data_IF_832201766157
#
_entry.id   IF_832201766157
#
_cell.length_a   1.000
_cell.length_b   1.000
_cell.length_c   1.000
_cell.angle_alpha   90.00
_cell.angle_beta   90.00
_cell.angle_gamma   90.00
#
_symmetry.space_group_name_H-M   'P 1'
#
loop_
_entity.id
_entity.type
_entity.pdbx_description
1 polymer ?
#
# COMPACT_ATOMS: atom_id res chain seq x y z
N UNK A 1 -52.37 32.34 -33.48
CA UNK A 1 -51.20 31.49 -34.21
C UNK A 1 -50.17 31.60 -33.13
N UNK A 2 -49.73 30.34 -32.11
CA UNK A 2 -48.47 30.42 -32.11
C UNK A 2 -47.59 31.47 -31.24
N UNK A 3 -47.34 31.25 -30.11
CA UNK A 3 -46.07 31.03 -28.94
C UNK A 3 -45.24 31.35 -29.31
N UNK A 4 -44.41 32.24 -28.64
CA UNK A 4 -43.70 32.06 -27.21
C UNK A 4 -42.11 31.09 -27.25
N UNK A 5 -40.93 31.59 -27.01
CA UNK A 5 -40.64 31.42 -25.40
C UNK A 5 -38.74 31.31 -26.16
N UNK A 6 -38.65 32.68 -25.05
CA UNK A 6 -36.96 33.24 -25.42
C UNK A 6 -36.72 31.87 -23.89
N UNK A 7 -35.72 30.97 -24.90
CA UNK A 7 -34.69 30.23 -24.05
C UNK A 7 -33.49 30.82 -23.57
N UNK A 8 -33.16 31.45 -22.29
CA UNK A 8 -31.98 32.11 -22.04
C UNK A 8 -31.34 30.42 -21.86
N UNK A 9 -30.29 30.18 -22.21
CA UNK A 9 -29.81 28.78 -22.04
C UNK A 9 -28.59 28.96 -20.26
N UNK A 10 -28.57 28.97 -19.27
CA UNK A 10 -27.43 29.26 -18.36
C UNK A 10 -26.89 27.74 -18.19
N UNK A 11 -25.58 27.70 -19.12
CA UNK A 11 -24.74 27.18 -18.48
C UNK A 11 -23.94 27.55 -17.62
N UNK A 12 -24.04 26.73 -16.55
CA UNK A 12 -23.44 26.21 -15.24
C UNK A 12 -22.39 25.28 -15.39
N UNK A 13 -20.86 26.47 -15.71
CA UNK A 13 -20.01 25.69 -15.17
C UNK A 13 -19.92 25.62 -13.74
N UNK A 14 -19.83 24.13 -13.64
CA UNK A 14 -19.78 23.36 -12.61
C UNK A 14 -18.18 23.02 -12.43
N UNK A 15 -17.32 23.97 -11.76
CA UNK A 15 -15.70 23.85 -11.30
C UNK A 15 -16.00 23.08 -10.05
N UNK A 16 -16.18 21.67 -10.42
CA UNK A 16 -16.02 20.90 -8.92
C UNK A 16 -14.29 20.91 -8.73
N UNK A 17 -13.82 22.20 -8.06
CA UNK A 17 -12.41 22.47 -7.73
C UNK A 17 -12.61 20.85 -6.04
N UNK A 18 -11.75 19.65 -6.86
CA UNK A 18 -11.45 18.41 -6.13
C UNK A 18 -10.93 19.39 -4.45
N UNK A 19 -11.42 19.00 -3.06
CA UNK A 19 -11.49 19.30 -2.37
C UNK A 19 -9.85 18.25 -1.99
N UNK A 20 -8.73 18.36 -1.25
CA UNK A 20 -8.28 17.16 -0.34
C UNK A 20 -7.97 17.24 1.01
N UNK A 21 -8.33 15.98 1.34
CA UNK A 21 -8.41 15.77 2.68
C UNK A 21 -7.08 16.49 3.88
N UNK A 22 -7.69 16.65 4.68
CA UNK A 22 -6.82 17.09 5.91
C UNK A 22 -6.73 16.24 6.78
N UNK A 23 -6.66 14.93 6.47
CA UNK A 23 -6.60 13.55 7.47
C UNK A 23 -5.63 13.87 8.48
N UNK A 24 -4.58 13.87 7.90
CA UNK A 24 -2.97 14.21 8.45
C UNK A 24 -2.53 15.42 8.54
N UNK A 25 -2.86 16.45 8.11
CA UNK A 25 -2.78 17.93 8.10
C UNK A 25 -2.82 18.69 9.73
N UNK A 26 -2.32 17.53 10.34
CA UNK A 26 -2.22 17.85 12.02
C UNK A 26 -0.92 18.68 12.54
N UNK A 27 -0.77 19.97 12.62
CA UNK A 27 0.54 20.21 13.08
C UNK A 27 0.83 19.83 14.59
N UNK A 28 0.97 19.23 15.51
CA UNK A 28 1.40 19.13 16.74
C UNK A 28 2.26 20.35 17.01
N UNK A 29 1.59 21.66 17.80
CA UNK A 29 1.95 22.37 18.38
C UNK A 29 1.12 23.55 18.63
N UNK A 30 0.19 22.91 19.25
CA UNK A 30 -0.97 23.57 20.31
C UNK A 30 -0.34 22.96 21.66
N UNK A 31 0.16 24.09 22.25
CA UNK A 31 0.35 23.52 23.89
C UNK A 31 -1.18 24.51 24.11
N UNK A 32 -2.52 23.49 24.66
CA UNK A 32 -3.53 23.56 24.97
C UNK A 32 -3.43 23.45 26.99
N UNK A 33 -3.32 24.69 27.40
CA UNK A 33 -3.52 24.79 28.58
C UNK A 33 -4.50 25.19 28.76
N UNK A 34 -6.12 25.17 28.81
CA UNK A 34 -7.51 25.83 29.13
C UNK A 34 -8.29 25.26 29.54
N UNK A 35 -8.70 24.72 30.79
CA UNK A 35 -9.59 24.70 31.87
C UNK A 35 -11.00 25.12 31.21
N UNK A 36 -11.88 24.31 30.38
CA UNK A 36 -13.11 24.60 29.54
C UNK A 36 -14.16 23.83 30.06
N UNK A 37 -15.21 24.41 30.89
CA UNK A 37 -16.49 23.56 31.59
C UNK A 37 -17.40 23.76 30.02
N UNK A 38 -18.06 22.71 29.85
CA UNK A 38 -18.84 22.60 28.13
C UNK A 38 -20.23 22.14 28.84
N UNK A 39 -21.00 23.56 28.05
CA UNK A 39 -22.51 23.22 28.30
C UNK A 39 -22.84 24.28 26.99
N UNK A 40 -22.61 22.79 25.85
CA UNK A 40 -23.83 23.62 24.37
C UNK A 40 -23.13 22.41 23.65
N UNK A 41 -24.64 22.75 22.80
CA UNK A 41 -24.42 21.92 21.61
C UNK A 41 -23.43 22.01 21.03
N UNK A 42 -21.73 21.02 20.53
CA UNK A 42 -21.40 21.00 19.87
C UNK A 42 -21.26 20.49 18.73
N UNK A 43 -21.26 21.33 17.81
CA UNK A 43 -21.32 20.24 16.49
C UNK A 43 -20.04 20.12 16.14
N UNK A 44 -20.03 18.43 15.67
CA UNK A 44 -18.68 17.83 16.13
C UNK A 44 -17.76 17.68 14.90
N UNK A 45 -16.63 19.13 14.58
CA UNK A 45 -15.87 18.59 13.98
C UNK A 45 -14.52 17.49 14.68
N UNK A 46 -14.41 16.59 14.18
CA UNK A 46 -13.87 15.26 14.19
C UNK A 46 -12.61 15.31 14.30
N UNK A 47 -12.00 16.17 15.25
CA UNK A 47 -10.69 16.45 15.81
C UNK A 47 -10.45 15.40 16.78
N UNK A 48 -9.29 14.29 15.99
CA UNK A 48 -8.38 13.19 16.42
C UNK A 48 -8.96 12.27 17.43
N UNK A 49 -9.31 11.31 17.34
CA UNK A 49 -9.73 10.34 18.42
C UNK A 49 -8.58 9.04 17.88
N UNK A 50 -7.56 8.94 18.84
CA UNK A 50 -6.43 7.99 18.62
C UNK A 50 -7.10 6.77 17.79
N UNK A 51 -6.84 6.33 16.53
CA UNK A 51 -6.91 5.58 15.96
C UNK A 51 -6.62 4.05 16.57
N UNK A 52 -7.67 3.01 16.65
CA UNK A 52 -7.34 1.96 17.19
C UNK A 52 -7.56 0.75 16.15
N UNK A 53 -6.10 1.07 15.86
CA UNK A 53 -5.87 -0.25 15.10
C UNK A 53 -6.23 -1.54 15.15
N UNK A 54 -6.12 -2.24 16.60
CA UNK A 54 -6.41 -3.53 16.79
C UNK A 54 -8.29 -3.46 16.49
N UNK A 55 -9.21 -2.74 16.92
CA UNK A 55 -10.08 -2.72 16.56
C UNK A 55 -10.79 -2.44 14.87
N UNK A 56 -10.04 -1.66 14.43
CA UNK A 56 -10.05 -1.41 13.19
C UNK A 56 -9.74 -3.06 12.19
N UNK A 57 -8.59 -3.95 13.12
CA UNK A 57 -7.93 -5.27 12.53
C UNK A 57 -9.15 -5.96 12.71
N UNK A 58 -9.78 -6.26 14.01
CA UNK A 58 -11.01 -7.40 14.09
C UNK A 58 -12.54 -6.75 13.11
N UNK A 59 -12.27 -6.13 13.02
CA UNK A 59 -13.36 -5.56 12.42
C UNK A 59 -13.19 -6.03 10.48
N UNK A 60 -11.95 -5.74 10.46
CA UNK A 60 -11.24 -6.23 9.02
C UNK A 60 -11.37 -8.08 8.92
N UNK A 61 -11.28 -8.65 9.85
CA UNK A 61 -11.00 -10.02 10.02
C UNK A 61 -12.61 -10.23 9.94
N UNK A 62 -13.55 -9.72 10.91
CA UNK A 62 -15.06 -10.09 10.99
C UNK A 62 -15.91 -10.13 9.34
N UNK A 63 -15.00 -9.17 8.84
CA UNK A 63 -15.59 -8.48 7.01
C UNK A 63 -15.16 -9.68 6.47
N UNK A 64 -14.41 -10.51 6.43
CA UNK A 64 -13.19 -11.09 5.86
C UNK A 64 -14.46 -12.60 5.86
N UNK A 65 -14.26 -12.97 7.03
CA UNK A 65 -15.12 -14.59 7.81
C UNK A 65 -16.40 -14.09 6.72
N UNK A 66 -17.32 -12.63 6.79
CA UNK A 66 -18.52 -12.44 6.89
C UNK A 66 -18.53 -13.23 5.77
N UNK A 67 -17.90 -12.67 4.29
CA UNK A 67 -17.48 -12.96 3.62
C UNK A 67 -17.53 -14.09 2.65
N UNK A 68 -16.79 -14.90 3.38
CA UNK A 68 -15.91 -16.37 3.17
C UNK A 68 -17.08 -16.99 3.41
N UNK A 69 -17.82 -16.63 4.45
CA UNK A 69 -18.75 -18.07 5.10
C UNK A 69 -19.90 -18.03 3.80
N UNK A 70 -20.19 -16.67 3.04
CA UNK A 70 -20.91 -16.69 2.16
C UNK A 70 -20.77 -17.25 0.59
N UNK A 71 -19.26 -17.53 0.44
CA UNK A 71 -19.01 -18.21 -0.34
C UNK A 71 -19.55 -20.02 -0.53
N UNK A 72 -19.92 -20.32 -1.98
CA UNK A 72 -19.89 -21.52 -1.78
C UNK A 72 -18.68 -22.57 -2.10
N UNK A 73 -18.26 -23.65 -1.47
CA UNK A 73 -17.18 -24.03 -1.21
C UNK A 73 -17.28 -25.72 -1.97
N UNK A 74 -16.82 -26.38 -2.31
CA UNK A 74 -16.79 -27.34 -3.34
C UNK A 74 -16.02 -28.48 -1.90
N UNK A 75 -15.31 -27.77 -1.27
CA UNK A 75 -14.64 -28.91 -0.17
C UNK A 75 -14.71 -27.96 1.22
N UNK A 76 -14.62 -28.76 2.30
CA UNK A 76 -14.74 -28.22 3.41
C UNK A 76 -14.01 -27.81 4.21
N UNK A 77 -12.46 -28.26 3.95
CA UNK A 77 -11.17 -27.90 4.08
C UNK A 77 -11.05 -26.48 3.38
N UNK A 78 -11.13 -26.10 2.37
CA UNK A 78 -10.84 -24.87 1.81
C UNK A 78 -11.50 -24.03 2.75
N UNK A 79 -13.10 -24.07 3.19
CA UNK A 79 -13.63 -23.68 3.52
C UNK A 79 -13.16 -22.58 4.94
N UNK A 80 -12.81 -24.23 6.13
CA UNK A 80 -12.08 -24.34 7.01
C UNK A 80 -10.40 -23.50 7.10
N UNK A 81 -9.88 -23.19 6.04
CA UNK A 81 -8.78 -22.87 5.87
C UNK A 81 -8.74 -21.98 5.56
N UNK A 82 -9.87 -21.24 4.84
CA UNK A 82 -10.41 -19.68 4.40
C UNK A 82 -10.79 -19.03 5.65
N UNK A 83 -11.40 -19.52 6.63
CA UNK A 83 -11.85 -18.85 7.99
C UNK A 83 -10.96 -18.37 9.37
N UNK A 84 -9.63 -19.69 9.05
CA UNK A 84 -8.43 -19.18 9.53
C UNK A 84 -7.51 -18.14 9.07
N UNK A 85 -7.47 -18.04 8.02
CA UNK A 85 -6.90 -17.04 6.98
C UNK A 85 -7.43 -15.71 7.73
N UNK A 86 -8.80 -15.47 7.24
CA UNK A 86 -9.81 -14.37 7.84
C UNK A 86 -9.31 -13.71 9.25
N UNK A 87 -9.07 -14.69 10.33
CA UNK A 87 -8.46 -14.61 11.94
C UNK A 87 -7.46 -13.90 11.73
N UNK A 88 -6.59 -15.25 10.83
CA UNK A 88 -5.10 -14.61 10.97
C UNK A 88 -4.80 -14.65 9.84
N UNK A 89 -4.48 -13.62 9.14
CA UNK A 89 -4.30 -13.23 8.15
C UNK A 89 -2.45 -13.90 7.76
N UNK A 90 -1.55 -13.97 8.44
CA UNK A 90 -0.58 -14.31 8.74
C UNK A 90 -0.71 -16.15 8.22
N UNK A 91 -1.70 -17.14 8.44
CA UNK A 91 -1.96 -18.21 7.73
C UNK A 91 -1.93 -17.99 6.28
N UNK A 92 -2.26 -17.58 5.70
CA UNK A 92 -2.15 -17.28 4.38
C UNK A 92 -0.35 -17.72 3.84
N UNK A 93 0.43 -16.99 4.82
CA UNK A 93 1.62 -17.51 4.36
C UNK A 93 1.74 -18.99 4.72
N UNK A 94 1.42 -19.59 5.59
CA UNK A 94 1.39 -21.12 5.86
C UNK A 94 0.89 -22.10 4.78
N UNK A 95 -0.05 -21.63 4.42
CA UNK A 95 -1.21 -22.26 3.70
C UNK A 95 -1.24 -21.88 1.69
N UNK A 96 -0.15 -21.38 1.77
CA UNK A 96 0.52 -20.58 0.52
C UNK A 96 1.34 -21.94 0.27
N UNK A 97 1.79 -21.58 -0.90
CA UNK A 97 3.47 -21.66 -1.69
C UNK A 97 4.48 -21.32 -2.11
N UNK A 98 5.26 -21.82 -2.12
CA UNK A 98 6.50 -21.73 -2.54
C UNK A 98 6.54 -21.22 -3.93
N UNK A 99 6.93 -19.45 -4.34
CA UNK A 99 7.30 -19.45 -5.65
C UNK A 99 8.38 -19.09 -6.13
N UNK A 100 8.95 -20.27 -7.34
CA UNK A 100 10.22 -20.47 -7.45
C UNK A 100 10.65 -20.27 -8.79
N UNK A 101 11.16 -18.87 -9.39
CA UNK A 101 11.27 -19.02 -11.24
C UNK A 101 12.94 -18.01 -11.21
N UNK A 102 13.31 -18.79 -12.36
CA UNK A 102 14.52 -18.62 -12.85
C UNK A 102 14.10 -17.51 -13.90
N UNK A 103 15.28 -15.92 -13.72
CA UNK A 103 15.73 -15.33 -14.72
C UNK A 103 16.62 -15.16 -15.83
N UNK A 104 16.81 -15.43 -16.81
CA UNK A 104 18.18 -15.39 -17.94
C UNK A 104 17.68 -14.29 -19.37
N UNK A 105 19.26 -14.39 -19.63
CA UNK A 105 19.42 -13.31 -20.85
C UNK A 105 19.01 -12.29 -20.95
N UNK A 106 18.07 -11.60 -21.97
CA UNK A 106 17.94 -10.15 -21.69
C UNK A 106 16.59 -9.44 -20.51
N UNK A 107 15.70 -10.64 -19.98
CA UNK A 107 15.37 -10.44 -19.22
C UNK A 107 15.45 -10.08 -17.58
N UNK A 108 17.11 -10.98 -17.73
CA UNK A 108 18.00 -10.82 -16.50
C UNK A 108 18.82 -9.26 -16.57
N UNK A 109 19.09 -9.66 -17.94
CA UNK A 109 20.19 -7.94 -18.49
C UNK A 109 19.63 -6.68 -17.76
N UNK A 110 18.42 -6.65 -17.96
CA UNK A 110 18.14 -5.15 -17.45
C UNK A 110 18.01 -5.05 -15.85
N UNK A 111 18.43 -6.00 -15.18
CA UNK A 111 18.95 -5.70 -14.31
C UNK A 111 20.12 -5.81 -13.48
N UNK A 112 20.80 -6.29 -14.63
CA UNK A 112 22.39 -5.92 -14.35
C UNK A 112 22.94 -7.69 -14.25
N UNK A 113 22.21 -8.56 -14.56
CA UNK A 113 22.53 -9.94 -13.99
C UNK A 113 22.31 -10.62 -15.49
N UNK A 114 23.43 -11.86 -15.87
CA UNK A 114 23.25 -13.02 -16.58
C UNK A 114 22.24 -13.98 -16.44
N UNK A 115 21.55 -14.27 -14.97
CA UNK A 115 21.12 -15.22 -14.62
C UNK A 115 20.31 -15.27 -12.95
N UNK A 116 19.73 -15.12 -12.22
CA UNK A 116 19.69 -15.42 -11.21
C UNK A 116 17.81 -16.05 -10.70
N UNK A 117 17.80 -16.44 -9.75
CA UNK A 117 16.71 -17.48 -9.42
C UNK A 117 16.03 -16.62 -8.08
N UNK A 118 14.74 -15.85 -7.99
CA UNK A 118 13.79 -15.40 -7.06
C UNK A 118 12.87 -16.75 -6.47
N UNK A 119 12.77 -16.44 -5.22
CA UNK A 119 12.23 -17.27 -4.15
C UNK A 119 11.37 -16.36 -3.32
N UNK A 120 10.11 -16.56 -3.27
CA UNK A 120 9.27 -15.71 -2.31
C UNK A 120 8.03 -16.76 -1.82
N UNK A 121 7.37 -16.67 -1.42
CA UNK A 121 5.96 -17.47 -0.79
C UNK A 121 4.77 -16.92 -1.34
N UNK A 122 3.98 -17.36 -2.17
CA UNK A 122 2.70 -16.62 -2.59
C UNK A 122 1.36 -17.21 -1.47
N UNK A 123 0.82 -16.05 -0.93
CA UNK A 123 -0.14 -16.06 0.03
C UNK A 123 -1.08 -17.31 -0.51
N UNK A 124 -2.07 -17.76 0.24
CA UNK A 124 -2.89 -18.44 -0.25
C UNK A 124 -3.88 -17.24 -1.13
N UNK A 125 -4.92 -18.08 -1.60
CA UNK A 125 -5.73 -17.57 -2.85
C UNK A 125 -6.93 -16.94 -2.53
N UNK A 126 -7.52 -17.37 -0.84
CA UNK A 126 -8.40 -16.97 -0.12
C UNK A 126 -8.25 -15.56 0.45
N UNK A 127 -6.83 -14.98 0.19
CA UNK A 127 -7.09 -13.31 0.34
C UNK A 127 -6.00 -12.75 -0.77
N UNK A 128 -5.18 -13.73 -1.00
CA UNK A 128 -4.33 -12.66 -1.94
C UNK A 128 -4.47 -13.20 -3.81
N UNK A 129 -5.23 -12.53 -4.47
CA UNK A 129 -5.20 -13.26 -6.36
C UNK A 129 -3.51 -12.87 -6.88
N UNK A 130 -3.19 -14.21 -7.82
CA UNK A 130 -2.36 -13.29 -8.84
C UNK A 130 -2.68 -12.59 -9.37
N UNK A 131 -1.90 -11.21 -9.72
CA UNK A 131 -2.63 -9.94 -10.85
C UNK A 131 -1.73 -9.88 -12.05
N UNK A 132 -0.72 -10.75 -12.16
CA UNK A 132 0.42 -10.83 -13.14
C UNK A 132 1.84 -10.15 -12.73
N UNK A 133 3.04 -10.71 -13.55
CA UNK A 133 4.28 -9.70 -13.57
C UNK A 133 4.80 -9.80 -11.65
N UNK A 134 4.45 -10.39 -10.87
CA UNK A 134 5.09 -10.41 -9.29
C UNK A 134 3.83 -9.45 -8.83
N UNK A 135 3.21 -9.59 -9.67
CA UNK A 135 1.75 -8.61 -8.05
C UNK A 135 0.61 -9.52 -7.70
N UNK A 136 0.48 -9.35 -6.86
CA UNK A 136 -0.69 -9.87 -6.09
C UNK A 136 -1.72 -9.13 -5.18
N UNK A 137 -2.71 -9.09 -5.94
CA UNK A 137 -4.20 -8.74 -5.17
C UNK A 137 -4.82 -9.25 -4.16
N UNK A 138 -5.53 -8.23 -3.46
CA UNK A 138 -6.96 -8.41 -2.56
C UNK A 138 -7.05 -7.28 -2.28
N UNK A 139 -8.51 -7.60 -2.57
CA UNK A 139 -9.69 -6.18 -2.69
C UNK A 139 -10.68 -6.88 -2.01
N UNK A 140 -10.77 -5.69 -0.06
CA UNK A 140 -11.86 -5.79 0.47
C UNK A 140 -13.38 -5.56 -0.11
N UNK A 141 -14.47 -5.85 0.70
CA UNK A 141 -15.55 -5.92 0.39
C UNK A 141 -16.37 -4.36 0.15
N UNK A 142 -15.05 -3.52 1.44
CA UNK A 142 -15.39 -2.10 1.07
C UNK A 142 -14.82 -1.60 0.36
N UNK A 143 -14.03 -2.42 -0.75
CA UNK A 143 -13.80 -1.40 -2.12
C UNK A 143 -11.95 -1.14 -2.27
N UNK A 144 -11.49 -1.62 -0.97
CA UNK A 144 -9.63 -0.96 -0.39
C UNK A 144 -9.14 -2.49 -1.26
N UNK A 145 -8.36 -1.62 -1.95
CA UNK A 145 -7.33 -2.69 -2.98
C UNK A 145 -6.03 -2.65 -2.25
N UNK A 146 -5.62 -3.80 -1.89
CA UNK A 146 -4.12 -3.83 -1.00
C UNK A 146 -3.32 -4.95 -2.14
N UNK A 147 -2.57 -4.28 -2.94
CA UNK A 147 -1.29 -5.00 -3.84
C UNK A 147 0.03 -5.10 -3.19
N UNK A 148 0.82 -6.32 -3.31
CA UNK A 148 1.93 -6.78 -3.11
C UNK A 148 2.91 -6.84 -4.30
N UNK A 149 3.82 -5.49 -4.88
CA UNK A 149 4.64 -5.82 -5.83
C UNK A 149 6.05 -6.03 -5.90
N UNK A 150 6.62 -7.42 -5.82
CA UNK A 150 7.75 -7.36 -6.17
C UNK A 150 8.63 -7.25 -6.56
N UNK A 151 9.29 -6.31 -6.84
CA UNK A 151 10.61 -5.64 -7.68
C UNK A 151 11.60 -6.64 -8.06
N UNK A 152 12.16 -6.43 -8.78
CA UNK A 152 13.06 -7.08 -9.81
C UNK A 152 14.53 -6.68 -9.00
N UNK A 153 15.41 -7.66 -8.62
CA UNK A 153 16.32 -7.33 -8.14
C UNK A 153 17.54 -6.42 -8.82
N UNK A 154 18.05 -5.46 -8.26
CA UNK A 154 19.43 -4.65 -9.06
C UNK A 154 20.38 -4.87 -8.70
N UNK A 155 20.97 -5.18 -9.41
CA UNK A 155 23.20 -5.32 -9.53
C UNK A 155 23.60 -4.11 -9.68
N UNK A 156 24.40 -3.29 -8.87
CA UNK A 156 25.41 -2.17 -9.07
C UNK A 156 26.23 -2.02 -9.88
N UNK A 157 25.85 -2.45 -11.44
CA UNK A 157 26.84 -2.66 -12.48
C UNK A 157 28.22 -1.79 -12.62
N UNK A 158 27.42 -0.38 -11.75
CA UNK A 158 28.54 0.70 -11.84
C UNK A 158 29.78 0.91 -10.68
N UNK A 159 29.06 -0.03 -9.76
CA UNK A 159 29.62 0.28 -8.28
C UNK A 159 29.89 1.79 -7.86
N UNK A 160 28.33 2.16 -7.88
CA UNK A 160 27.99 3.42 -7.32
C UNK A 160 28.12 3.11 -5.94
N UNK A 161 28.09 4.10 -5.29
CA UNK A 161 27.50 4.31 -3.59
C UNK A 161 26.40 4.70 -3.61
N UNK A 162 25.82 3.46 -3.03
CA UNK A 162 24.04 3.47 -2.65
C UNK A 162 23.58 3.65 -1.14
N UNK A 163 22.75 4.82 -1.66
CA UNK A 163 22.39 4.95 0.09
C UNK A 163 21.17 4.98 0.08
N UNK A 164 20.15 3.60 0.18
CA UNK A 164 19.05 3.13 0.39
C UNK A 164 18.12 3.99 1.71
N UNK A 165 18.99 4.99 2.82
CA UNK A 165 18.23 5.50 3.35
C UNK A 165 17.91 7.02 3.29
N UNK A 166 18.42 7.81 2.60
CA UNK A 166 18.40 8.57 1.38
C UNK A 166 17.33 8.11 0.34
N UNK A 167 17.31 7.67 -0.44
CA UNK A 167 16.59 7.20 -1.36
C UNK A 167 14.97 6.58 -0.59
N UNK A 168 14.99 6.28 0.98
CA UNK A 168 13.97 6.03 1.48
C UNK A 168 13.49 7.34 2.07
N UNK A 169 13.64 7.98 2.09
CA UNK A 169 13.63 9.55 2.78
C UNK A 169 12.23 10.57 2.11
N UNK A 170 12.44 9.66 0.56
CA UNK A 170 11.50 10.32 -0.61
C UNK A 170 11.54 11.90 -0.53
N UNK A 171 12.32 12.35 -0.54
CA UNK A 171 12.58 14.21 -0.81
C UNK A 171 12.19 14.58 -1.78
N UNK A 172 11.90 14.45 -2.85
CA UNK A 172 11.10 14.47 -4.02
C UNK A 172 9.99 15.35 -3.48
N UNK A 173 8.97 14.33 -2.50
CA UNK A 173 7.63 14.61 -2.51
C UNK A 173 7.61 15.68 -1.36
N UNK A 174 6.95 16.93 -1.12
CA UNK A 174 6.59 17.59 -0.12
C UNK A 174 5.74 17.48 0.69
N UNK A 175 5.33 17.33 1.97
CA UNK A 175 3.90 17.58 2.50
C UNK A 175 3.45 18.21 2.64
N UNK A 176 1.68 18.44 2.04
CA UNK A 176 0.84 19.56 2.88
C UNK A 176 0.55 20.26 1.79
N UNK A 177 1.36 19.85 0.12
CA UNK A 177 0.90 20.78 -1.19
C UNK A 177 1.22 19.47 -1.81
N UNK A 178 0.75 19.92 -3.45
CA UNK A 178 0.82 19.26 -4.50
C UNK A 178 1.96 18.83 -5.48
N UNK A 179 2.48 17.63 -5.74
CA UNK A 179 3.69 17.28 -6.45
C UNK A 179 2.92 16.31 -7.31
N UNK A 180 4.53 16.48 -8.13
CA UNK A 180 4.14 15.62 -9.51
C UNK A 180 3.94 14.19 -9.07
N UNK A 181 3.54 13.38 -10.32
CA UNK A 181 3.02 12.12 -9.64
C UNK A 181 4.05 11.32 -10.35
N UNK A 182 4.40 10.20 -9.40
CA UNK A 182 5.61 9.52 -10.28
C UNK A 182 5.12 8.78 -11.10
N UNK A 183 4.04 7.94 -11.57
CA UNK A 183 3.23 7.33 -12.75
C UNK A 183 2.63 7.85 -13.31
N UNK A 184 2.51 8.97 -13.55
CA UNK A 184 1.94 9.75 -14.74
C UNK A 184 1.89 11.37 -14.94
N UNK A 185 2.73 11.26 -16.17
CA UNK A 185 2.80 12.49 -16.40
C UNK A 185 2.37 13.71 -16.38
N UNK A 186 1.85 14.57 -16.00
CA UNK A 186 0.54 16.22 -15.99
C UNK A 186 -0.09 15.68 -15.23
N UNK A 187 -0.12 14.18 -14.00
CA UNK A 187 -0.93 14.17 -13.10
C UNK A 187 0.00 14.63 -11.47
N UNK A 188 -1.30 15.51 -11.19
CA UNK A 188 -0.74 16.10 -9.67
C UNK A 188 -1.21 15.02 -8.61
N UNK A 189 0.04 14.82 -7.57
CA UNK A 189 -0.72 14.62 -6.76
C UNK A 189 -1.02 14.99 -5.10
N UNK A 190 -1.61 14.63 -3.96
CA UNK A 190 -1.05 15.42 -2.88
C UNK A 190 -0.69 14.38 -1.73
N UNK A 191 -0.04 15.03 -1.18
CA UNK A 191 1.21 14.56 -0.19
C UNK A 191 0.91 14.96 1.04
N UNK A 192 0.29 13.98 1.55
CA UNK A 192 -0.54 14.16 3.31
C UNK A 192 0.49 13.88 4.06
N UNK A 193 1.30 12.73 4.18
CA UNK A 193 2.50 12.37 5.15
C UNK A 193 3.39 11.26 4.48
N UNK A 194 4.85 11.52 4.96
CA UNK A 194 5.71 10.32 4.74
C UNK A 194 5.92 10.10 5.99
N UNK A 195 7.10 8.84 6.14
CA UNK A 195 7.56 8.23 7.33
C UNK A 195 8.47 7.34 6.65
N UNK A 196 9.28 6.87 7.41
CA UNK A 196 10.66 6.15 7.39
C UNK A 196 10.84 5.23 8.50
N UNK A 197 11.08 3.70 7.94
CA UNK A 197 11.00 2.89 9.59
C UNK A 197 12.16 1.88 8.91
N UNK A 198 12.84 1.46 9.99
CA UNK A 198 13.53 -0.07 9.57
C UNK A 198 12.90 -0.75 9.25
N UNK A 199 13.22 -1.68 8.50
CA UNK A 199 12.34 -3.31 8.00
C UNK A 199 13.25 -4.53 7.50
N UNK A 200 13.05 -5.17 7.54
CA UNK A 200 13.74 -6.39 6.77
C UNK A 200 13.38 -6.75 5.28
N UNK A 201 14.36 -6.79 4.74
CA UNK A 201 13.82 -6.97 3.26
C UNK A 201 14.75 -7.73 2.89
N UNK A 202 14.21 -9.25 1.86
CA UNK A 202 14.73 -10.23 1.75
C UNK A 202 15.97 -10.94 2.45
N UNK A 203 15.74 -11.12 4.08
CA UNK A 203 16.64 -11.29 4.88
C UNK A 203 17.68 -10.29 5.62
N UNK A 204 17.58 -9.08 4.57
CA UNK A 204 18.72 -8.12 5.32
C UNK A 204 17.80 -6.77 5.53
N UNK A 205 18.25 -6.45 6.96
CA UNK A 205 18.03 -5.04 7.21
C UNK A 205 18.46 -3.84 6.23
N UNK A 206 16.68 -2.82 6.21
CA UNK A 206 16.37 -2.11 5.01
C UNK A 206 15.77 -1.42 5.96
N UNK A 207 15.09 -1.16 4.98
CA UNK A 207 14.14 0.50 5.01
C UNK A 207 12.72 0.57 5.07
N UNK A 208 11.30 0.69 5.42
CA UNK A 208 9.91 0.95 4.86
C UNK A 208 9.40 2.31 5.16
N UNK A 209 9.51 3.26 3.63
CA UNK A 209 9.51 4.33 3.02
C UNK A 209 7.81 4.14 3.04
N UNK A 210 6.68 4.96 3.98
CA UNK A 210 5.61 5.32 3.86
C UNK A 210 5.21 6.75 2.92
N UNK A 211 4.40 6.96 1.62
CA UNK A 211 4.19 7.88 1.07
C UNK A 211 2.25 7.58 1.55
N UNK A 212 1.65 8.85 1.96
CA UNK A 212 0.42 8.79 2.05
C UNK A 212 -0.13 9.71 1.37
N UNK A 213 -1.21 9.79 0.49
CA UNK A 213 -0.95 10.67 -0.71
C UNK A 213 -2.48 10.29 -1.54
N UNK A 214 -3.12 11.25 -2.36
CA UNK A 214 -4.79 11.32 -3.04
C UNK A 214 -4.58 11.98 -4.61
N UNK A 215 -4.94 11.53 -5.26
CA UNK A 215 -4.84 12.37 -6.25
C UNK A 215 -6.86 12.79 -6.61
N UNK A 216 -7.15 12.65 -7.88
CA UNK A 216 -8.52 13.50 -8.29
C UNK A 216 -9.51 12.52 -8.03
N UNK A 217 -9.36 11.15 -7.74
CA UNK A 217 -10.29 9.83 -7.81
C UNK A 217 -9.72 8.92 -6.39
N UNK A 218 -8.49 8.66 -5.77
CA UNK A 218 -8.38 7.63 -5.09
C UNK A 218 -7.35 8.55 -3.90
N UNK A 219 -7.65 7.44 -2.53
CA UNK A 219 -6.60 8.11 -1.72
C UNK A 219 -6.00 6.80 -2.10
N UNK A 220 -4.50 6.59 -1.62
CA UNK A 220 -3.47 5.67 -0.92
C UNK A 220 -2.04 5.75 -0.21
N UNK A 221 -2.34 4.58 0.10
CA UNK A 221 -0.83 4.27 1.68
C UNK A 221 0.13 3.45 1.07
N UNK A 222 1.62 4.13 0.26
CA UNK A 222 2.18 3.21 -0.57
C UNK A 222 3.17 2.76 0.54
N UNK A 223 3.87 1.46 0.79
CA UNK A 223 4.78 0.93 1.95
C UNK A 223 5.60 0.63 0.57
N UNK A 224 7.05 1.45 0.49
CA UNK A 224 8.39 1.01 -0.49
C UNK A 224 8.98 0.36 0.52
N UNK A 225 9.75 -0.59 0.65
CA UNK A 225 10.37 -1.87 1.02
C UNK A 225 11.89 -1.84 0.50
N UNK A 226 13.25 -1.55 0.86
CA UNK A 226 13.83 -1.56 -0.11
C UNK A 226 15.00 -1.93 1.00
N UNK A 227 16.09 -2.96 0.73
CA UNK A 227 17.14 -3.31 1.21
C UNK A 227 18.69 -3.12 0.34
N UNK A 228 19.65 -2.84 0.76
CA UNK A 228 20.64 -3.18 -0.26
C UNK A 228 21.87 -4.01 0.27
N UNK A 229 22.27 -5.08 -0.10
CA UNK A 229 22.97 -6.09 0.36
C UNK A 229 24.23 -5.81 -0.91
N UNK A 230 25.12 -5.65 0.54
CA UNK A 230 26.59 -4.79 0.03
C UNK A 230 27.96 -6.49 -0.33
N UNK A 231 27.71 -7.86 0.60
CA UNK A 231 28.16 -8.62 0.40
C UNK A 231 27.84 -9.68 -0.57
N UNK A 232 27.62 -9.60 -1.78
CA UNK A 232 27.50 -9.92 -3.29
C UNK A 232 27.56 -8.50 -4.02
N UNK A 233 29.03 -9.22 -4.93
CA UNK A 233 29.39 -8.82 -5.88
C UNK A 233 29.49 -6.86 -5.03
N UNK A 234 29.07 -6.04 -6.62
CA UNK A 234 29.29 -4.74 -6.16
C UNK A 234 28.04 -4.09 -5.38
N UNK A 235 27.62 -5.12 -4.90
CA UNK A 235 26.00 -5.23 -4.15
C UNK A 235 24.68 -5.52 -4.79
N UNK A 236 23.59 -5.62 -4.58
CA UNK A 236 22.32 -5.88 -4.71
C UNK A 236 21.35 -4.93 -4.34
N UNK A 237 20.34 -4.38 -4.56
CA UNK A 237 19.12 -3.38 -4.45
C UNK A 237 18.12 -4.65 -4.95
N UNK A 238 17.16 -4.46 -3.40
CA UNK A 238 16.10 -5.57 -3.38
C UNK A 238 14.73 -4.47 -3.17
N UNK A 239 14.02 -4.26 -3.77
CA UNK A 239 12.88 -3.59 -3.78
C UNK A 239 11.36 -4.24 -3.63
N UNK A 240 10.26 -3.94 -2.85
CA UNK A 240 9.13 -4.57 -3.01
C UNK A 240 8.40 -3.40 -2.25
N UNK A 241 7.27 -3.00 -3.61
CA UNK A 241 6.10 -2.21 -3.30
C UNK A 241 4.66 -2.88 -3.06
N UNK A 242 4.29 -2.42 -1.46
CA UNK A 242 2.90 -2.39 -0.68
C UNK A 242 1.95 -1.08 -1.44
N UNK A 243 0.72 -1.11 -1.76
CA UNK A 243 -0.05 -0.05 -2.34
C UNK A 243 -1.32 -0.21 -1.69
N UNK A 244 -1.92 0.45 -0.66
CA UNK A 244 -3.02 0.14 -0.06
C UNK A 244 -4.17 1.48 -0.60
N UNK A 245 -5.29 1.58 -1.28
CA UNK A 245 -5.99 2.75 -2.12
C UNK A 245 -7.49 2.22 -1.87
N UNK A 246 -8.44 3.32 -2.34
CA UNK A 246 -9.33 2.88 -2.40
C UNK A 246 -9.99 4.02 -3.22
N UNK A 247 -11.42 4.26 -3.51
CA UNK A 247 -11.96 5.30 -4.34
C UNK A 247 -12.40 6.45 -3.25
N UNK A 248 -11.54 7.65 -3.19
CA UNK A 248 -11.34 8.71 -2.10
C UNK A 248 -13.00 8.94 -2.14
N UNK A 249 -14.16 8.95 -2.87
CA UNK A 249 -15.56 9.24 -2.18
C UNK A 249 -16.90 8.14 -1.33
N UNK A 250 -15.61 6.81 -1.47
CA UNK A 250 -16.47 5.40 -0.90
C UNK A 250 -15.60 5.15 0.30
N UNK A 251 -14.08 5.47 -0.03
CA UNK A 251 -13.36 4.81 1.73
C UNK A 251 -12.51 5.89 2.26
N UNK A 252 -12.26 5.97 3.48
CA UNK A 252 -11.39 6.99 4.30
C UNK A 252 -9.98 6.20 4.37
N UNK A 253 -9.18 7.73 5.27
CA UNK A 253 -7.69 7.10 5.26
C UNK A 253 -7.81 6.17 6.37
N UNK A 254 -8.67 6.41 7.54
CA UNK A 254 -8.85 5.25 8.81
C UNK A 254 -9.03 3.99 8.29
N UNK A 255 -9.73 3.91 7.21
CA UNK A 255 -10.48 2.31 6.51
C UNK A 255 -9.13 1.79 5.76
N UNK A 256 -7.97 2.36 5.17
CA UNK A 256 -7.32 2.11 4.57
C UNK A 256 -5.60 1.63 5.73
N UNK A 257 -5.80 2.08 6.78
CA UNK A 257 -4.86 2.24 7.88
C UNK A 257 -5.23 0.99 8.41
N UNK A 258 -6.38 0.77 8.50
CA UNK A 258 -6.73 -0.56 9.41
C UNK A 258 -6.51 -1.80 8.18
N UNK A 259 -6.69 -1.47 6.64
CA UNK A 259 -6.76 -2.81 6.16
C UNK A 259 -5.28 -2.78 5.64
N UNK A 260 -4.56 -1.90 5.99
CA UNK A 260 -2.90 -2.18 6.22
C UNK A 260 -2.36 -2.57 6.94
N UNK A 261 -2.95 -2.46 8.43
CA UNK A 261 -2.91 -3.10 9.61
C UNK A 261 -2.93 -4.41 9.68
N UNK A 262 -4.16 -4.68 9.36
CA UNK A 262 -4.72 -6.29 9.47
C UNK A 262 -3.79 -7.03 8.29
N UNK A 263 -3.22 -6.26 7.08
CA UNK A 263 -2.59 -7.42 6.50
C UNK A 263 -1.28 -7.33 6.67
N UNK A 264 -0.71 -6.41 7.83
CA UNK A 264 0.37 -6.36 8.19
C UNK A 264 1.85 -7.16 8.29
N UNK A 265 1.66 -8.09 8.72
CA UNK A 265 2.60 -9.26 9.68
C UNK A 265 2.57 -10.02 8.34
N UNK A 266 1.41 -10.26 7.33
CA UNK A 266 1.67 -11.52 6.72
C UNK A 266 2.65 -10.67 5.23
N UNK A 267 2.29 -9.64 5.02
CA UNK A 267 3.00 -8.69 3.88
C UNK A 267 4.25 -9.17 4.46
N UNK A 268 4.92 -8.28 5.79
CA UNK A 268 6.23 -8.09 6.44
C UNK A 268 7.34 -9.57 6.47
N UNK A 269 6.41 -10.87 6.67
CA UNK A 269 6.60 -12.40 6.51
C UNK A 269 7.40 -12.66 5.07
N UNK A 270 6.12 -12.13 4.00
CA UNK A 270 6.23 -12.50 2.91
C UNK A 270 8.00 -12.05 2.44
N UNK A 271 7.90 -10.32 2.98
CA UNK A 271 8.80 -9.50 2.27
C UNK A 271 10.26 -9.90 2.43
N UNK A 272 9.90 -10.18 4.45
CA UNK A 272 11.49 -10.80 4.67
C UNK A 272 12.24 -11.97 4.47
N UNK A 273 11.08 -12.87 4.04
CA UNK A 273 11.49 -14.40 3.87
C UNK A 273 11.73 -13.96 2.31
N UNK A 274 11.70 -13.40 1.46
CA UNK A 274 11.91 -13.26 0.12
C UNK A 274 13.38 -13.46 0.18
N UNK A 275 13.73 -14.51 -0.99
CA UNK A 275 15.19 -14.59 -1.23
C UNK A 275 15.80 -14.03 -2.93
N UNK A 276 16.92 -14.07 -3.31
CA UNK A 276 17.34 -14.19 -4.71
C UNK A 276 18.74 -15.04 -4.26
N UNK A 277 18.72 -16.26 -5.53
CA UNK A 277 20.06 -16.73 -5.74
C UNK A 277 20.44 -17.19 -6.59
N UNK A 278 21.05 -18.36 -7.11
CA UNK A 278 22.06 -18.48 -8.26
C UNK A 278 22.59 -17.12 -9.35
N UNK A 279 22.49 -16.03 -8.62
CA UNK A 279 23.09 -15.01 -9.25
C UNK A 279 24.43 -14.62 -10.19
N UNK A 280 24.22 -15.21 -11.33
CA UNK A 280 25.37 -14.25 -12.12
C UNK A 280 25.63 -12.69 -12.98
N UNK A 281 26.65 -12.36 -13.28
CA UNK A 281 26.61 -11.08 -13.59
C UNK A 281 26.90 -11.37 -15.19
#
# INVERSE_FOLDING_TARGET
MKHIILLFGVLSFFTTKAQYSNYYSIDINQNVNENIKISGNVNVNKNITTIDYGQLSITNAQRERNQLEKLKYNDEREKNISLEIASDPTKAYDYGYQNTFIRKGDDAKSSGFKKYTNNYRIPHKSLFVNAGKGRFENVSIEGITTEIIIGTPKYNTENKVIDIEKDCKIEVYKEGVLNDSPSEAGKKIFVHKKDLNRATVYGIKGFKATLIWEDEYQIFITDTYKSFDVSIGNGVVYSVKVRTYGNKNEVTFEQLEGRRYYLRRLVEKVISTAEVSDMKF
#
